data_IF_356967285654
#
_entry.id   IF_356967285654
#
_cell.length_a   1.000
_cell.length_b   1.000
_cell.length_c   1.000
_cell.angle_alpha   90.00
_cell.angle_beta   90.00
_cell.angle_gamma   90.00
#
_symmetry.space_group_name_H-M   'P 1'
#
loop_
_entity.id
_entity.type
_entity.pdbx_description
1 polymer ?
#
# COMPACT_ATOMS: atom_id res chain seq x y z
N UNK A 1 -43.12 -25.19 0.99
CA UNK A 1 -42.65 -24.18 0.50
C UNK A 1 -41.99 -22.72 1.32
N UNK A 2 -42.99 -22.33 2.12
CA UNK A 2 -42.40 -21.39 2.66
C UNK A 2 -41.57 -21.73 3.72
N UNK A 3 -41.33 -23.00 4.55
CA UNK A 3 -40.07 -22.97 5.49
C UNK A 3 -38.33 -23.33 4.36
N UNK A 4 -38.65 -23.51 3.22
CA UNK A 4 -37.52 -23.45 1.93
C UNK A 4 -37.07 -22.19 2.02
N UNK A 5 -37.90 -21.03 1.68
CA UNK A 5 -37.43 -19.88 1.21
C UNK A 5 -37.35 -19.18 2.53
N UNK A 6 -38.06 -19.70 4.18
CA UNK A 6 -37.17 -18.99 5.13
C UNK A 6 -35.93 -19.47 5.36
N UNK A 7 -35.77 -20.57 4.78
CA UNK A 7 -34.18 -21.26 5.56
C UNK A 7 -32.86 -20.19 4.04
N UNK A 8 -33.44 -20.32 3.21
CA UNK A 8 -33.09 -19.59 2.08
C UNK A 8 -32.40 -17.99 2.02
N UNK A 9 -33.59 -17.41 2.66
CA UNK A 9 -33.31 -16.12 3.19
C UNK A 9 -32.57 -15.63 4.85
N UNK A 10 -32.29 -16.55 5.03
CA UNK A 10 -31.74 -16.58 6.77
C UNK A 10 -30.20 -16.62 6.11
N UNK A 11 -30.12 -18.33 5.20
CA UNK A 11 -28.45 -18.37 4.84
C UNK A 11 -27.91 -17.06 4.05
N UNK A 12 -28.89 -16.21 3.09
CA UNK A 12 -28.73 -15.22 2.68
C UNK A 12 -28.11 -13.97 3.93
N UNK A 13 -28.55 -13.94 4.63
CA UNK A 13 -28.25 -12.85 5.75
C UNK A 13 -26.77 -13.32 6.64
N UNK A 14 -26.64 -14.94 6.70
CA UNK A 14 -25.56 -14.91 7.08
C UNK A 14 -24.60 -14.80 6.58
N UNK A 15 -24.04 -14.35 5.11
CA UNK A 15 -23.16 -13.93 4.50
C UNK A 15 -22.80 -12.72 4.75
N UNK A 16 -22.52 -12.33 6.24
CA UNK A 16 -21.92 -10.65 6.50
C UNK A 16 -20.55 -10.83 6.01
N UNK A 17 -19.64 -11.03 4.65
CA UNK A 17 -18.60 -11.22 4.44
C UNK A 17 -18.75 -9.30 4.71
N UNK A 18 -17.91 -8.44 6.00
CA UNK A 18 -17.10 -7.51 6.18
C UNK A 18 -16.50 -7.15 5.03
N UNK A 19 -16.76 -6.44 3.60
CA UNK A 19 -16.12 -6.14 2.58
C UNK A 19 -15.62 -4.78 3.44
N UNK A 20 -14.82 -4.82 3.43
CA UNK A 20 -13.98 -3.47 4.36
C UNK A 20 -13.61 -2.74 2.36
N UNK A 21 -14.84 -1.65 1.99
CA UNK A 21 -13.86 -1.50 -0.15
C UNK A 21 -13.00 -0.54 0.23
N UNK A 22 -12.03 -0.47 0.01
CA UNK A 22 -11.32 0.88 -0.84
C UNK A 22 -10.73 1.10 -1.91
N UNK A 23 -11.14 2.82 -2.10
CA UNK A 23 -11.02 2.99 -3.55
C UNK A 23 -10.12 3.80 -3.53
N UNK A 24 -8.85 4.07 -5.11
CA UNK A 24 -8.13 4.88 -4.97
C UNK A 24 -8.30 5.32 -6.55
N UNK A 25 -8.27 6.76 -6.69
CA UNK A 25 -8.53 7.00 -8.49
C UNK A 25 -6.85 7.85 -8.12
N UNK A 26 -6.48 7.54 -9.95
CA UNK A 26 -5.18 8.30 -10.12
C UNK A 26 -5.76 9.93 -11.13
N UNK A 27 -5.09 10.24 -11.04
CA UNK A 27 -4.93 11.66 -12.42
C UNK A 27 -3.88 11.48 -12.70
N UNK A 28 -3.58 11.20 -13.92
CA UNK A 28 -1.97 11.52 -14.50
C UNK A 28 -1.60 13.43 -14.31
N UNK A 29 -0.72 14.07 -14.67
CA UNK A 29 0.04 15.12 -15.10
C UNK A 29 -0.98 15.57 -16.40
N UNK A 30 -0.85 14.90 -17.12
CA UNK A 30 -1.44 15.30 -18.88
C UNK A 30 -2.97 14.84 -18.76
N UNK A 31 -3.84 14.27 -18.22
CA UNK A 31 -4.87 14.28 -18.00
C UNK A 31 -5.76 15.32 -16.88
N UNK A 32 -4.93 16.07 -16.30
CA UNK A 32 -5.19 17.09 -15.35
C UNK A 32 -5.24 18.58 -16.08
N UNK A 33 -6.45 19.11 -16.06
CA UNK A 33 -6.32 20.54 -16.41
C UNK A 33 -5.54 21.17 -16.45
N UNK A 34 -4.79 21.68 -14.89
CA UNK A 34 -3.97 22.14 -14.51
C UNK A 34 -2.12 21.53 -14.41
N UNK A 35 -1.85 20.47 -15.13
CA UNK A 35 -1.09 20.15 -15.09
C UNK A 35 -0.50 19.28 -13.45
N UNK A 36 -1.44 19.53 -12.77
CA UNK A 36 -1.11 18.04 -11.56
C UNK A 36 -1.50 16.91 -11.80
N UNK A 37 -1.03 16.46 -10.69
CA UNK A 37 -1.05 14.95 -10.79
C UNK A 37 -1.67 14.75 -9.43
N UNK A 38 -3.11 13.60 -9.03
CA UNK A 38 -4.12 13.37 -8.39
C UNK A 38 -3.93 12.61 -7.85
N UNK A 39 -4.17 12.13 -6.46
CA UNK A 39 -4.07 10.93 -6.21
C UNK A 39 -5.46 10.74 -4.83
N UNK A 40 -6.57 9.93 -5.25
CA UNK A 40 -7.70 9.81 -4.16
C UNK A 40 -7.47 8.62 -3.50
N UNK A 41 -7.66 8.95 -2.02
CA UNK A 41 -7.85 7.54 -1.47
C UNK A 41 -8.52 7.31 -0.39
N UNK A 42 -9.80 6.40 -0.09
CA UNK A 42 -10.95 6.01 0.77
C UNK A 42 -10.23 4.43 1.59
N UNK A 43 -10.02 4.41 2.65
CA UNK A 43 -10.21 3.26 3.42
C UNK A 43 -11.89 3.20 4.00
N UNK A 44 -12.96 2.23 3.64
CA UNK A 44 -13.83 1.92 4.19
C UNK A 44 -14.06 1.57 5.26
N UNK A 45 -14.18 1.63 6.94
CA UNK A 45 -13.85 0.80 8.06
C UNK A 45 -15.21 1.28 8.54
N UNK A 46 -15.94 0.16 9.54
CA UNK A 46 -16.90 0.57 11.00
C UNK A 46 -16.32 0.79 11.67
N UNK A 47 -14.97 0.96 11.83
CA UNK A 47 -14.19 1.14 13.16
C UNK A 47 -13.24 2.23 13.15
N UNK A 48 -12.77 2.32 12.08
CA UNK A 48 -12.01 3.59 11.52
C UNK A 48 -12.84 4.78 11.56
N UNK A 49 -11.86 5.98 12.09
CA UNK A 49 -12.46 7.73 11.40
C UNK A 49 -11.19 8.13 10.99
N UNK A 50 -11.39 8.90 10.63
CA UNK A 50 -10.54 9.96 9.36
C UNK A 50 -9.89 10.61 10.60
N UNK A 51 -8.14 10.57 10.87
CA UNK A 51 -7.40 10.99 11.54
C UNK A 51 -6.04 11.44 10.49
N UNK A 52 -6.17 12.78 10.74
CA UNK A 52 -5.00 13.25 10.05
C UNK A 52 -3.09 13.25 10.73
N UNK A 53 -2.66 11.79 10.39
CA UNK A 53 -1.45 11.71 11.00
C UNK A 53 -0.37 12.48 10.64
N UNK A 54 0.57 12.80 11.48
CA UNK A 54 1.71 13.96 11.16
C UNK A 54 2.95 13.21 11.23
N UNK A 55 4.12 12.58 10.80
CA UNK A 55 5.06 12.86 10.86
C UNK A 55 6.23 13.82 10.85
N UNK A 56 6.75 14.60 11.62
CA UNK A 56 7.54 15.72 11.62
C UNK A 56 9.14 15.16 10.97
N UNK A 57 9.43 15.94 10.28
CA UNK A 57 10.91 15.48 9.67
C UNK A 57 12.09 15.35 11.25
N UNK A 58 12.69 14.74 10.53
CA UNK A 58 14.03 14.50 12.25
C UNK A 58 15.36 14.15 11.60
N UNK A 59 16.28 14.52 12.30
CA UNK A 59 17.44 13.61 12.22
C UNK A 59 17.74 12.50 13.31
N UNK A 60 17.91 11.59 13.54
CA UNK A 60 18.50 10.54 14.35
C UNK A 60 19.65 10.23 14.61
N UNK A 61 19.92 9.40 16.01
CA UNK A 61 21.43 9.00 15.83
C UNK A 61 21.93 8.14 15.05
N UNK A 62 23.41 7.84 15.16
CA UNK A 62 23.08 6.01 14.74
C UNK A 62 23.14 5.05 15.61
N UNK A 63 22.41 4.12 15.00
CA UNK A 63 21.88 3.01 15.60
C UNK A 63 20.62 3.42 16.16
N UNK A 64 19.45 4.41 16.30
CA UNK A 64 18.43 4.42 16.27
C UNK A 64 17.65 3.77 15.42
N UNK A 65 16.48 2.77 16.29
CA UNK A 65 15.56 1.87 15.89
C UNK A 65 14.41 2.26 15.69
N UNK A 66 13.28 2.10 15.14
CA UNK A 66 11.76 2.51 14.70
C UNK A 66 11.37 0.75 15.58
N UNK A 67 10.42 1.35 16.26
CA UNK A 67 9.20 0.55 16.89
C UNK A 67 8.35 0.40 15.80
N UNK A 68 7.53 -1.00 15.14
CA UNK A 68 6.41 -1.12 14.20
C UNK A 68 5.64 -1.85 14.96
N UNK A 69 4.40 -1.06 14.50
CA UNK A 69 3.31 -1.36 15.40
C UNK A 69 2.45 -1.89 14.02
N UNK A 70 1.48 -2.58 14.21
CA UNK A 70 0.36 -2.88 13.06
C UNK A 70 -0.66 -2.45 13.01
N UNK A 71 -0.77 -1.55 11.46
CA UNK A 71 -1.79 -1.05 11.70
C UNK A 71 -3.21 -0.54 12.52
N UNK A 72 -3.56 -1.87 11.96
CA UNK A 72 -5.29 -1.90 12.15
C UNK A 72 -5.29 -2.53 13.81
N UNK A 73 -4.58 -3.13 14.40
CA UNK A 73 -4.78 -3.72 16.09
C UNK A 73 -3.94 -3.22 17.03
N UNK A 74 -2.93 -2.18 15.93
CA UNK A 74 -1.57 -1.43 17.22
C UNK A 74 -0.81 -2.30 18.23
N UNK A 75 -1.02 -3.91 17.84
CA UNK A 75 0.44 -4.94 17.84
C UNK A 75 1.36 -4.30 17.50
N UNK A 76 2.78 -4.24 18.91
CA UNK A 76 3.84 -4.32 18.16
C UNK A 76 4.54 -5.55 17.85
N UNK A 77 5.28 -5.26 16.12
CA UNK A 77 5.72 -6.53 15.90
C UNK A 77 7.15 -6.68 15.37
N UNK A 78 7.56 -5.87 16.18
CA UNK A 78 9.30 -5.62 16.33
C UNK A 78 9.98 -4.13 16.04
N UNK A 79 11.17 -4.18 15.49
CA UNK A 79 11.82 -3.25 15.38
C UNK A 79 12.85 -3.52 14.28
N UNK A 80 13.04 -1.95 13.12
CA UNK A 80 13.81 -1.82 12.89
C UNK A 80 14.71 -0.52 12.40
N UNK A 81 16.01 -0.69 11.90
CA UNK A 81 16.81 0.45 11.98
C UNK A 81 16.14 1.47 11.63
N UNK A 82 15.99 2.73 12.28
CA UNK A 82 15.89 3.81 12.15
C UNK A 82 16.66 4.39 10.98
N UNK A 83 16.54 5.47 9.62
CA UNK A 83 17.06 5.85 8.78
C UNK A 83 17.36 7.26 9.26
N UNK A 84 18.67 8.24 9.02
CA UNK A 84 18.97 8.95 9.71
C UNK A 84 18.28 10.18 9.78
N UNK A 85 18.01 10.32 8.47
CA UNK A 85 17.21 11.45 8.34
C UNK A 85 15.69 10.77 7.60
N UNK A 86 14.52 11.48 8.41
CA UNK A 86 13.05 11.22 7.83
C UNK A 86 12.55 12.64 7.30
N UNK A 87 11.61 12.54 6.08
CA UNK A 87 10.76 13.64 5.77
C UNK A 87 9.50 14.07 6.50
N UNK A 88 9.13 15.54 6.25
CA UNK A 88 8.07 15.31 6.59
C UNK A 88 6.96 14.83 6.22
N UNK A 89 5.69 14.15 6.81
CA UNK A 89 4.85 13.65 6.25
C UNK A 89 3.28 13.93 6.96
N UNK A 90 2.35 14.21 6.12
CA UNK A 90 1.12 14.80 6.63
C UNK A 90 0.23 13.96 5.51
N UNK A 91 -0.73 12.75 6.86
CA UNK A 91 -1.84 11.82 6.13
C UNK A 91 -0.79 11.06 5.15
N UNK A 92 -1.66 11.03 4.33
CA UNK A 92 -0.51 10.17 2.72
C UNK A 92 0.61 10.65 2.13
N UNK A 93 1.09 12.40 2.47
CA UNK A 93 1.78 12.60 1.47
C UNK A 93 2.69 13.46 2.18
N UNK A 94 4.30 13.42 1.41
CA UNK A 94 5.43 14.04 2.08
C UNK A 94 5.80 15.39 1.42
N UNK A 95 6.25 15.98 1.84
CA UNK A 95 7.10 17.54 1.56
C UNK A 95 7.56 17.75 0.31
N UNK A 96 7.79 16.46 -0.10
CA UNK A 96 8.61 16.30 -1.90
C UNK A 96 7.05 16.29 -2.63
N UNK A 97 5.90 16.12 -2.20
CA UNK A 97 4.47 15.82 -3.28
C UNK A 97 4.44 14.22 -3.59
N UNK A 98 5.10 13.25 -2.87
CA UNK A 98 4.94 11.66 -3.16
C UNK A 98 3.90 11.64 -1.86
N UNK A 99 3.20 10.72 -2.59
CA UNK A 99 1.69 10.40 -2.14
C UNK A 99 1.40 8.93 -2.36
N UNK A 100 0.92 8.48 -1.51
CA UNK A 100 0.33 7.00 -1.24
C UNK A 100 -0.80 6.69 -0.74
N UNK A 101 -1.07 5.91 -1.77
CA UNK A 101 -2.77 5.27 -1.38
C UNK A 101 -2.96 3.77 -1.16
N UNK A 102 -3.56 2.87 -0.86
CA UNK A 102 -3.76 1.08 -0.97
C UNK A 102 -5.28 1.15 -1.07
N UNK A 103 -5.17 -0.54 -1.51
CA UNK A 103 -6.50 -1.28 -1.59
C UNK A 103 -5.81 -2.64 -1.39
N UNK A 104 -6.75 -3.17 -0.54
CA UNK A 104 -6.37 -4.45 0.32
C UNK A 104 -7.05 -5.29 -1.10
N UNK A 105 -6.43 -6.28 -1.49
CA UNK A 105 -7.07 -7.39 -2.44
C UNK A 105 -6.77 -8.91 -2.12
N UNK A 106 -5.88 -8.70 -0.88
CA UNK A 106 -6.18 -10.11 -0.17
C UNK A 106 -5.32 -11.09 -0.99
N UNK A 107 -5.75 -11.68 -1.86
CA UNK A 107 -4.86 -12.58 -2.20
C UNK A 107 -5.01 -14.01 -1.67
N UNK A 108 -3.74 -14.93 -1.92
CA UNK A 108 -3.92 -16.33 -1.36
C UNK A 108 -2.99 -16.14 -0.09
N UNK A 109 -4.48 -16.45 1.35
CA UNK A 109 -4.04 -16.48 2.49
C UNK A 109 -2.88 -17.22 3.52
N UNK A 110 -2.08 -18.39 2.59
CA UNK A 110 -0.82 -19.35 2.65
C UNK A 110 0.35 -18.25 1.98
N UNK A 111 0.15 -17.44 1.63
CA UNK A 111 1.13 -16.51 1.22
C UNK A 111 1.75 -15.56 2.51
N UNK A 112 0.87 -15.21 3.43
CA UNK A 112 0.85 -14.17 4.62
C UNK A 112 1.80 -14.71 5.38
N UNK A 113 2.72 -13.84 5.97
CA UNK A 113 4.20 -14.03 6.54
C UNK A 113 3.61 -13.38 8.27
N UNK A 114 3.19 -14.39 9.41
CA UNK A 114 2.70 -13.95 10.07
C UNK A 114 4.07 -13.59 11.01
N UNK A 115 5.22 -13.77 11.05
CA UNK A 115 6.98 -13.10 11.40
C UNK A 115 7.15 -11.67 10.44
N UNK A 116 6.72 -11.52 9.68
CA UNK A 116 6.83 -10.42 8.97
C UNK A 116 7.17 -9.36 10.05
N UNK A 117 7.79 -8.19 10.02
CA UNK A 117 7.74 -7.13 10.40
C UNK A 117 6.85 -5.76 10.22
N UNK A 118 6.99 -5.55 9.10
CA UNK A 118 6.67 -4.47 7.69
C UNK A 118 4.82 -4.76 7.79
N UNK A 119 3.75 -4.44 7.81
CA UNK A 119 2.37 -4.17 8.05
C UNK A 119 2.61 -3.12 6.33
N UNK A 120 1.27 -2.96 5.84
CA UNK A 120 1.01 -2.33 4.94
C UNK A 120 0.72 -0.76 5.36
N UNK A 121 0.13 -0.55 5.91
CA UNK A 121 0.04 1.08 7.05
C UNK A 121 1.61 1.16 7.29
N UNK A 122 2.39 0.60 7.98
CA UNK A 122 3.88 0.89 7.92
C UNK A 122 4.84 1.58 6.92
N UNK A 123 4.60 0.71 6.20
CA UNK A 123 5.16 0.58 4.34
C UNK A 123 4.76 2.31 3.55
N UNK A 124 3.16 2.45 4.07
CA UNK A 124 3.14 3.69 3.81
C UNK A 124 3.91 4.67 4.37
N UNK A 125 3.54 4.98 5.88
CA UNK A 125 4.48 6.21 6.13
C UNK A 125 5.91 6.04 6.38
N UNK A 126 6.49 5.30 6.43
CA UNK A 126 7.76 5.18 6.49
C UNK A 126 8.49 5.00 4.70
N UNK A 127 7.96 4.92 3.86
CA UNK A 127 8.16 4.85 2.16
C UNK A 127 8.27 6.43 2.05
N UNK A 128 7.07 7.30 2.84
CA UNK A 128 7.27 8.44 2.43
C UNK A 128 8.06 9.60 4.03
N UNK A 129 8.61 8.98 4.56
CA UNK A 129 9.72 9.37 5.59
C UNK A 129 10.59 9.42 4.29
N UNK A 130 11.10 8.58 3.37
CA UNK A 130 12.28 7.87 3.41
C UNK A 130 12.71 8.11 1.73
N UNK A 131 11.51 8.73 1.31
CA UNK A 131 11.37 9.02 -0.79
C UNK A 131 11.12 10.78 -0.46
N UNK A 132 11.80 10.87 -2.02
CA UNK A 132 11.45 12.34 -2.47
C UNK A 132 11.16 11.92 -3.97
N UNK A 133 10.72 10.53 -4.18
CA UNK A 133 10.04 11.04 -5.77
C UNK A 133 9.14 9.13 -5.62
N UNK A 134 8.42 8.92 -6.43
CA UNK A 134 7.32 8.05 -6.48
C UNK A 134 8.40 6.34 -7.21
N UNK A 135 9.39 6.88 -7.62
CA UNK A 135 10.35 4.90 -7.82
C UNK A 135 11.17 5.12 -6.86
N UNK A 136 11.33 6.04 -5.87
CA UNK A 136 12.02 5.97 -4.97
C UNK A 136 11.43 5.05 -3.49
N UNK A 137 10.08 5.54 -3.48
CA UNK A 137 9.19 5.06 -2.91
C UNK A 137 9.05 3.55 -3.01
N UNK A 138 8.79 3.49 -4.28
CA UNK A 138 8.50 1.86 -4.52
C UNK A 138 10.15 1.06 -3.70
N UNK A 139 11.38 1.89 -4.40
CA UNK A 139 12.22 0.70 -4.09
C UNK A 139 12.50 1.04 -2.45
N UNK A 140 11.80 1.71 -1.31
CA UNK A 140 12.41 1.87 -0.03
C UNK A 140 11.08 1.00 0.23
N UNK A 141 10.07 0.72 -0.10
CA UNK A 141 8.72 -0.22 0.23
C UNK A 141 9.50 -1.55 -0.33
N UNK A 142 9.43 -2.08 -1.16
CA UNK A 142 10.46 -3.34 -1.25
C UNK A 142 11.57 -3.45 -0.89
N UNK A 143 12.54 -2.84 -0.36
CA UNK A 143 13.72 -2.91 0.32
C UNK A 143 13.32 -3.26 1.63
N UNK A 144 12.63 -2.64 2.24
CA UNK A 144 11.69 -2.73 3.67
C UNK A 144 11.23 -4.42 3.99
N UNK A 145 10.11 -4.88 2.47
CA UNK A 145 9.74 -5.92 2.62
C UNK A 145 10.70 -7.05 2.36
N UNK A 146 11.71 -6.95 1.86
CA UNK A 146 12.83 -8.25 1.35
C UNK A 146 13.70 -8.34 2.81
N UNK A 147 13.80 -6.94 3.56
CA UNK A 147 15.00 -7.23 4.60
C UNK A 147 14.30 -7.30 5.69
N UNK A 148 12.53 -7.18 5.99
CA UNK A 148 12.24 -6.90 7.36
C UNK A 148 11.22 -8.10 7.32
N UNK A 149 10.48 -8.52 6.08
CA UNK A 149 9.42 -9.41 5.88
C UNK A 149 8.14 -8.61 5.66
N UNK A 150 7.19 -9.31 4.94
CA UNK A 150 5.94 -8.69 4.83
C UNK A 150 5.09 -9.42 5.87
N UNK A 151 4.30 -8.32 6.80
CA UNK A 151 2.97 -9.37 7.44
C UNK A 151 1.88 -9.02 7.01
N UNK A 152 1.26 -8.40 5.83
CA UNK A 152 0.11 -8.13 5.93
C UNK A 152 -0.68 -9.16 4.21
N UNK A 153 -1.75 -9.23 4.22
CA UNK A 153 -1.83 -9.74 2.95
C UNK A 153 -1.48 -8.90 1.91
N UNK A 154 -2.42 -9.26 0.35
CA UNK A 154 -2.15 -8.53 -1.18
C UNK A 154 -2.70 -7.53 -0.74
N UNK A 155 -1.37 -6.38 -1.44
CA UNK A 155 -1.62 -4.78 -1.66
C UNK A 155 -1.65 -4.60 -3.05
N UNK A 156 -2.32 -3.52 -3.22
CA UNK A 156 -2.19 -2.52 -4.33
C UNK A 156 -2.26 -1.31 -3.84
N UNK A 157 -0.95 -0.58 -4.26
CA UNK A 157 -0.31 0.66 -3.29
C UNK A 157 -0.36 1.69 -4.92
N UNK A 158 -0.86 2.14 -4.76
CA UNK A 158 -1.34 4.11 -5.65
C UNK A 158 -0.24 4.89 -5.26
N UNK A 159 0.89 5.07 -6.20
CA UNK A 159 2.27 5.82 -5.64
C UNK A 159 2.23 7.15 -6.42
N UNK A 160 2.44 8.30 -6.61
CA UNK A 160 2.52 9.42 -7.15
C UNK A 160 2.91 10.51 -6.88
N UNK A 161 4.33 11.13 -7.79
CA UNK A 161 4.81 12.30 -7.54
C UNK A 161 4.24 13.49 -8.34
N UNK A 162 5.15 14.54 -8.56
CA UNK A 162 4.63 15.34 -9.61
C UNK A 162 4.69 14.98 -10.85
N UNK A 163 5.20 13.62 -11.19
CA UNK A 163 5.58 13.64 -12.43
C UNK A 163 4.97 12.57 -12.90
N UNK A 164 4.99 11.55 -12.18
CA UNK A 164 4.81 9.67 -12.21
C UNK A 164 3.49 9.61 -11.35
N UNK A 165 3.30 8.70 -12.06
CA UNK A 165 1.92 7.56 -11.25
C UNK A 165 2.29 6.48 -11.29
N UNK A 166 2.04 5.38 -10.81
CA UNK A 166 2.32 4.24 -10.41
C UNK A 166 1.33 3.23 -9.66
N UNK A 167 1.01 2.14 -10.04
CA UNK A 167 0.27 0.92 -9.23
C UNK A 167 1.24 0.09 -9.09
N UNK A 168 1.61 -0.59 -7.81
CA UNK A 168 2.82 -1.07 -6.82
C UNK A 168 1.77 -2.65 -6.52
N UNK A 169 1.47 -3.50 -6.42
CA UNK A 169 0.81 -4.74 -6.37
C UNK A 169 1.98 -5.59 -5.79
N UNK A 170 2.04 -5.93 -4.47
CA UNK A 170 2.57 -7.02 -3.82
C UNK A 170 1.91 -8.24 -3.12
N UNK A 171 2.36 -8.81 -2.70
CA UNK A 171 1.88 -10.13 -1.96
C UNK A 171 3.31 -10.98 -0.84
N UNK A 172 3.31 -11.53 -0.15
CA UNK A 172 4.27 -12.10 0.56
C UNK A 172 4.55 -13.47 0.09
N UNK A 173 5.62 -13.81 0.66
CA UNK A 173 6.24 -15.42 0.04
C UNK A 173 5.63 -16.35 0.79
N UNK A 174 4.96 -16.10 1.85
CA UNK A 174 4.76 -17.11 2.60
C UNK A 174 4.94 -17.59 4.17
N UNK A 175 4.75 -18.43 5.25
CA UNK A 175 5.08 -18.17 6.49
C UNK A 175 6.90 -18.63 6.86
N UNK A 176 7.62 -17.59 7.54
CA UNK A 176 8.90 -17.65 7.52
C UNK A 176 9.53 -17.64 6.60
N UNK A 177 9.28 -16.89 5.18
CA UNK A 177 9.64 -16.18 4.04
C UNK A 177 10.13 -14.81 4.09
N UNK A 178 11.16 -13.98 4.05
CA UNK A 178 11.42 -12.99 4.04
C UNK A 178 11.11 -12.16 2.60
N UNK A 179 10.67 -10.96 2.26
CA UNK A 179 10.02 -10.43 1.28
C UNK A 179 8.57 -10.48 0.54
N UNK A 180 8.60 -9.74 -0.32
CA UNK A 180 7.35 -10.41 -1.44
C UNK A 180 7.06 -10.51 -2.63
N UNK A 181 6.26 -11.33 -3.04
CA UNK A 181 6.67 -10.66 -4.76
C UNK A 181 5.86 -10.01 -5.04
N UNK A 182 6.27 -9.13 -6.01
CA UNK A 182 5.71 -8.09 -6.44
C UNK A 182 5.97 -7.12 -7.87
N UNK A 183 5.20 -5.99 -8.22
CA UNK A 183 5.19 -5.80 -9.85
C UNK A 183 4.36 -4.35 -9.52
N UNK A 184 5.71 -3.33 -9.86
CA UNK A 184 5.16 -1.75 -10.22
C UNK A 184 4.88 -1.56 -11.45
N UNK A 185 3.83 -1.10 -11.84
CA UNK A 185 3.30 -0.82 -13.11
C UNK A 185 3.17 1.01 -13.42
N UNK A 186 3.74 1.57 -14.70
CA UNK A 186 3.32 3.72 -14.47
C UNK A 186 2.21 3.11 -15.01
N UNK A 187 1.19 4.36 -14.60
CA UNK A 187 0.38 4.42 -15.48
C UNK A 187 0.63 5.45 -16.64
N UNK A 188 0.60 5.31 -17.81
CA UNK A 188 0.67 6.44 -18.73
C UNK A 188 0.29 7.87 -18.53
N UNK A 189 1.15 8.81 -19.09
CA UNK A 189 0.48 9.85 -19.13
C UNK A 189 -0.20 10.31 -19.90
N UNK A 190 -1.78 11.41 -19.51
CA UNK A 190 -2.79 11.42 -19.95
C UNK A 190 -3.70 10.62 -19.59
N UNK A 191 -3.48 10.04 -18.72
CA UNK A 191 -4.53 8.66 -18.23
C UNK A 191 -4.98 8.99 -16.72
N UNK A 192 -6.03 8.32 -16.78
CA UNK A 192 -6.72 8.50 -15.34
C UNK A 192 -6.62 6.53 -14.85
N UNK A 193 -6.43 6.45 -13.59
CA UNK A 193 -6.62 4.74 -13.14
C UNK A 193 -7.94 5.16 -11.61
N UNK A 194 -8.59 3.85 -12.13
CA UNK A 194 -9.07 3.77 -10.73
C UNK A 194 -9.21 2.36 -10.43
N UNK A 195 -8.86 1.85 -9.03
CA UNK A 195 -9.76 0.44 -8.67
C UNK A 195 -10.00 0.24 -6.86
N UNK A 196 -10.55 -0.65 -6.49
CA UNK A 196 -10.79 -0.55 -5.37
C UNK A 196 -9.80 -2.00 -4.87
N UNK A 197 -10.87 -2.76 -3.98
CA UNK A 197 -9.87 -4.37 -3.62
C UNK A 197 -9.64 -5.16 -4.35
N UNK A 198 -9.08 -5.16 -5.57
CA UNK A 198 -8.55 -6.16 -6.46
C UNK A 198 -7.19 -5.85 -7.25
N UNK A 199 -6.37 -7.14 -7.29
CA UNK A 199 -5.21 -7.10 -8.29
C UNK A 199 -5.71 -6.70 -9.66
N UNK A 200 -5.04 -5.42 -10.08
CA UNK A 200 -5.03 -4.94 -11.58
C UNK A 200 -4.20 -4.90 -12.10
N UNK A 201 -2.56 -5.74 -12.19
CA UNK A 201 -2.20 -6.11 -12.93
C UNK A 201 -1.95 -7.40 -13.78
N UNK A 202 -2.63 -7.66 -14.83
CA UNK A 202 -2.48 -9.09 -14.90
C UNK A 202 -1.57 -9.60 -16.29
N UNK A 203 -1.08 -8.40 -16.71
CA UNK A 203 0.32 -8.57 -17.99
C UNK A 203 1.07 -7.33 -17.69
N UNK A 204 2.12 -7.99 -18.10
CA UNK A 204 3.77 -6.88 -18.11
C UNK A 204 4.83 -7.55 -18.75
N UNK A 205 4.96 -5.94 -19.40
CA UNK A 205 6.23 -6.30 -20.31
C UNK A 205 7.47 -6.72 -19.39
N UNK A 206 8.35 -7.43 -19.98
CA UNK A 206 9.87 -8.12 -18.68
C UNK A 206 10.84 -6.96 -19.00
N UNK A 207 10.74 -6.50 -20.26
CA UNK A 207 11.68 -5.86 -21.24
C UNK A 207 11.65 -4.09 -21.05
N UNK A 208 10.63 -3.77 -20.83
CA UNK A 208 10.08 -2.59 -20.24
C UNK A 208 10.65 -1.80 -19.10
N UNK A 209 11.93 -1.89 -18.90
CA UNK A 209 12.22 -1.13 -17.41
C UNK A 209 12.16 -0.04 -17.06
N UNK A 210 11.24 0.56 -18.28
CA UNK A 210 10.84 1.94 -17.85
C UNK A 210 9.56 2.22 -16.86
N UNK A 211 8.95 1.49 -17.42
CA UNK A 211 7.31 1.60 -17.06
C UNK A 211 6.97 0.09 -16.19
N UNK A 212 7.64 -0.59 -16.27
CA UNK A 212 7.55 -1.94 -14.80
C UNK A 212 8.91 -2.11 -14.51
N UNK A 213 8.60 -2.31 -12.86
CA UNK A 213 9.47 -2.59 -12.17
C UNK A 213 8.99 -3.97 -11.63
N UNK A 214 9.42 -4.80 -11.12
CA UNK A 214 9.35 -6.13 -10.35
C UNK A 214 10.10 -6.73 -9.57
N UNK A 215 9.93 -8.10 -8.80
CA UNK A 215 10.66 -8.90 -8.25
C UNK A 215 11.33 -9.51 -8.93
N UNK A 216 13.00 -9.72 -8.85
CA UNK A 216 13.91 -10.22 -9.41
C UNK A 216 13.36 -12.03 -8.94
#
# INVERSE_FOLDING_TARGET
MKLKLSIFLTLLLLINSTIVPCTNFIVTKGASNDGSTFLSYTADSYTFYGELYHFPAALYPEGAMLDIYEWDTGKWLGRIPQARRTYNVVGNMNEFQVSIGETTFGGRSELVNPKGLIDYGSLIYIALQRSTTAREAIKVMTELVNEHGYYSSGESFSIVDANEAWILELIGKGPNVKGAVWVAHRIPDGYVSGHANQARITTFALNDKENVLYAP
#
